data_IF_265559420915
#
_entry.id   IF_265559420915
#
_cell.length_a   1.000
_cell.length_b   1.000
_cell.length_c   1.000
_cell.angle_alpha   90.00
_cell.angle_beta   90.00
_cell.angle_gamma   90.00
#
_symmetry.space_group_name_H-M   'P 1'
#
loop_
_entity.id
_entity.type
_entity.pdbx_description
1 polymer ?
#
# COMPACT_ATOMS: atom_id res chain seq x y z
N UNK A 1 32.39 -27.87 -1.85
CA UNK A 1 31.03 -28.12 -2.86
C UNK A 1 29.79 -27.04 -2.69
N UNK A 2 29.65 -26.56 -3.70
CA UNK A 2 29.49 -24.74 -3.35
C UNK A 2 27.95 -24.77 -3.18
N UNK A 3 27.80 -23.76 -2.23
CA UNK A 3 26.29 -23.64 -1.87
C UNK A 3 25.53 -22.89 -2.96
N UNK A 4 26.32 -22.68 -3.81
CA UNK A 4 25.55 -21.66 -5.16
C UNK A 4 24.67 -22.33 -6.28
N UNK A 5 24.20 -23.96 -5.74
CA UNK A 5 23.85 -25.07 -6.86
C UNK A 5 22.28 -25.75 -6.57
N UNK A 6 22.01 -25.34 -5.14
CA UNK A 6 20.36 -25.80 -4.89
C UNK A 6 19.11 -24.37 -5.52
N UNK A 7 18.27 -25.50 -5.69
CA UNK A 7 17.68 -24.66 -6.41
C UNK A 7 16.49 -23.90 -5.35
N UNK A 8 16.07 -23.40 -5.34
CA UNK A 8 15.09 -22.16 -4.14
C UNK A 8 13.77 -23.61 -4.04
N UNK A 9 14.07 -23.55 -2.54
CA UNK A 9 12.53 -24.24 -1.75
C UNK A 9 11.59 -24.04 -2.00
N UNK A 10 10.25 -23.96 -2.09
CA UNK A 10 9.61 -23.64 -2.03
C UNK A 10 8.67 -22.92 -1.07
N UNK A 11 9.24 -22.42 0.53
CA UNK A 11 9.25 -21.67 1.15
C UNK A 11 10.25 -20.43 0.72
N UNK A 12 11.28 -20.31 0.22
CA UNK A 12 12.03 -19.58 -0.76
C UNK A 12 11.48 -19.02 -1.63
N UNK A 13 10.53 -19.63 -2.54
CA UNK A 13 9.95 -19.39 -3.89
C UNK A 13 8.91 -18.57 -3.26
N UNK A 14 7.76 -19.02 -2.16
CA UNK A 14 6.83 -17.93 -1.83
C UNK A 14 7.34 -16.76 -1.13
N UNK A 15 7.84 -16.97 -0.10
CA UNK A 15 8.92 -15.74 0.16
C UNK A 15 8.92 -14.48 -0.63
N UNK A 16 9.71 -14.77 -1.80
CA UNK A 16 10.05 -14.06 -2.95
C UNK A 16 8.74 -13.83 -3.85
N UNK A 17 7.64 -14.30 -3.40
CA UNK A 17 6.75 -13.65 -4.91
C UNK A 17 6.14 -13.30 -4.02
N UNK A 18 5.52 -13.25 -2.24
CA UNK A 18 4.65 -12.01 -1.40
C UNK A 18 5.62 -10.69 -1.25
N UNK A 19 7.14 -11.24 -1.04
CA UNK A 19 8.20 -9.77 -1.45
C UNK A 19 7.62 -8.83 -2.32
N UNK A 20 7.62 -9.55 -3.88
CA UNK A 20 7.03 -8.80 -4.83
C UNK A 20 6.13 -8.21 -5.21
N UNK A 21 4.57 -9.33 -4.33
CA UNK A 21 3.31 -8.88 -5.15
C UNK A 21 2.68 -7.38 -5.02
N UNK A 22 3.60 -6.66 -3.54
CA UNK A 22 3.07 -5.46 -3.43
C UNK A 22 3.58 -4.13 -4.73
N UNK A 23 4.75 -4.67 -5.26
CA UNK A 23 5.56 -3.83 -5.70
C UNK A 23 5.08 -4.30 -7.37
N UNK A 24 4.71 -5.59 -7.67
CA UNK A 24 4.07 -5.82 -8.90
C UNK A 24 3.05 -5.11 -9.10
N UNK A 25 1.97 -5.13 -8.06
CA UNK A 25 0.34 -4.52 -7.96
C UNK A 25 0.83 -2.79 -7.93
N UNK A 26 1.55 -2.77 -7.16
CA UNK A 26 1.62 -1.11 -7.42
C UNK A 26 2.20 -0.56 -8.78
N UNK A 27 2.81 -1.45 -9.11
CA UNK A 27 3.20 -0.93 -10.40
C UNK A 27 2.48 -1.35 -12.01
N UNK A 28 1.42 -2.38 -11.63
CA UNK A 28 0.38 -2.65 -12.55
C UNK A 28 -0.79 -1.21 -12.48
N UNK A 29 -0.85 -0.61 -10.96
CA UNK A 29 -1.99 0.37 -11.23
C UNK A 29 -1.26 1.49 -11.75
N UNK A 30 -0.16 1.81 -11.46
CA UNK A 30 0.40 3.27 -12.21
C UNK A 30 0.57 3.01 -13.52
N UNK A 31 1.40 1.96 -14.22
CA UNK A 31 2.18 1.82 -15.00
C UNK A 31 1.48 1.15 -15.97
N UNK A 32 0.70 0.09 -15.52
CA UNK A 32 0.09 -1.08 -16.28
C UNK A 32 -1.36 -1.55 -17.13
N UNK A 33 -1.64 -0.21 -15.78
CA UNK A 33 -3.91 -0.17 -16.45
C UNK A 33 -3.87 1.45 -16.73
N UNK A 34 -4.65 1.95 -17.97
CA UNK A 34 -5.65 3.01 -18.17
C UNK A 34 -5.78 3.65 -16.66
N UNK A 35 -5.78 5.33 -17.04
CA UNK A 35 -6.07 6.24 -16.39
C UNK A 35 -7.86 5.94 -16.42
N UNK A 36 -8.78 5.85 -14.66
CA UNK A 36 -10.10 5.41 -14.67
C UNK A 36 -10.17 4.23 -14.97
N UNK A 37 -9.26 3.07 -14.22
CA UNK A 37 -9.05 1.86 -14.35
C UNK A 37 -10.20 1.64 -12.89
N UNK A 38 -11.04 0.62 -12.69
CA UNK A 38 -11.78 0.48 -11.32
C UNK A 38 -10.39 -0.51 -10.11
N UNK A 39 -9.67 0.46 -9.98
CA UNK A 39 -8.16 -0.64 -9.67
C UNK A 39 -8.74 -0.70 -7.61
N UNK A 40 -10.29 -1.66 -7.49
CA UNK A 40 -10.51 -1.76 -6.13
C UNK A 40 -11.11 -2.83 -5.74
N UNK A 41 -10.46 -4.28 -6.48
CA UNK A 41 -10.40 -5.13 -5.94
C UNK A 41 -12.03 -6.04 -6.06
N UNK A 42 -12.58 -5.40 -6.81
CA UNK A 42 -14.14 -5.62 -7.21
C UNK A 42 -14.47 -6.55 -8.25
N UNK A 43 -15.40 -7.86 -8.44
CA UNK A 43 -15.77 -7.79 -9.40
C UNK A 43 -15.36 -7.53 -10.80
N UNK A 44 -16.27 -6.46 -10.76
CA UNK A 44 -15.96 -5.17 -12.10
C UNK A 44 -14.43 -5.03 -12.72
N UNK A 45 -14.06 -4.90 -11.58
CA UNK A 45 -12.01 -4.45 -11.65
C UNK A 45 -11.68 -6.03 -12.20
N UNK A 46 -12.43 -7.33 -11.48
CA UNK A 46 -11.68 -8.43 -12.16
C UNK A 46 -11.76 -8.49 -14.05
N UNK A 47 -13.20 -7.79 -13.95
CA UNK A 47 -13.71 -8.61 -14.94
C UNK A 47 -12.92 -7.19 -16.47
N UNK A 48 -12.33 -5.86 -16.13
CA UNK A 48 -12.01 -5.13 -16.78
C UNK A 48 -10.50 -5.79 -16.71
N UNK A 49 -9.99 -6.33 -15.96
CA UNK A 49 -8.52 -6.44 -16.18
C UNK A 49 -8.49 -7.63 -16.92
N UNK A 50 -9.02 -8.18 -16.90
CA UNK A 50 -9.35 -10.00 -18.30
C UNK A 50 -9.42 -9.10 -19.53
N UNK A 51 -10.09 -7.66 -19.85
CA UNK A 51 -9.68 -7.29 -21.47
C UNK A 51 -8.28 -6.71 -21.45
N UNK A 52 -7.55 -6.20 -20.81
CA UNK A 52 -6.34 -5.91 -20.65
C UNK A 52 -5.28 -7.19 -20.73
N UNK A 53 -5.65 -8.59 -20.10
CA UNK A 53 -5.02 -9.56 -20.21
C UNK A 53 -4.81 -9.93 -21.72
N UNK A 54 -6.40 -9.59 -22.71
CA UNK A 54 -6.33 -10.00 -23.66
C UNK A 54 -5.36 -9.64 -25.00
N UNK A 55 -5.29 -7.88 -24.39
CA UNK A 55 -4.20 -7.37 -24.95
C UNK A 55 -2.56 -7.54 -24.57
N UNK A 56 -2.57 -7.58 -23.60
CA UNK A 56 -0.82 -7.30 -22.83
C UNK A 56 -0.81 -9.14 -21.96
N UNK A 57 -1.62 -9.65 -21.84
CA UNK A 57 -1.21 -10.84 -20.92
C UNK A 57 0.29 -11.60 -21.77
N UNK A 58 0.43 -11.26 -22.70
CA UNK A 58 1.92 -11.63 -23.07
C UNK A 58 2.74 -11.31 -22.88
N UNK A 59 3.33 -10.14 -22.17
CA UNK A 59 4.49 -9.47 -21.18
C UNK A 59 3.97 -10.03 -19.63
N UNK A 60 5.47 -10.81 -20.14
CA UNK A 60 5.67 -11.23 -18.41
C UNK A 60 5.48 -11.23 -17.76
N UNK A 61 5.88 -9.45 -17.45
CA UNK A 61 5.53 -8.63 -16.00
C UNK A 61 4.40 -8.66 -16.03
N UNK A 62 3.78 -8.15 -17.01
CA UNK A 62 2.00 -7.70 -16.89
C UNK A 62 1.59 -8.68 -16.61
N UNK A 63 1.59 -10.31 -16.78
CA UNK A 63 1.14 -11.11 -16.64
C UNK A 63 1.52 -11.55 -15.04
N UNK A 64 2.59 -11.54 -14.90
CA UNK A 64 2.98 -11.72 -13.18
C UNK A 64 2.06 -10.99 -12.15
N UNK A 65 2.06 -9.31 -12.49
CA UNK A 65 0.99 -8.66 -12.04
C UNK A 65 -0.23 -8.88 -11.97
N UNK A 66 -0.75 -9.18 -13.01
CA UNK A 66 -2.23 -9.61 -13.36
C UNK A 66 -2.96 -10.83 -12.40
N UNK A 67 -1.61 -12.00 -12.18
CA UNK A 67 -2.00 -13.26 -11.75
C UNK A 67 -1.58 -12.50 -10.11
N UNK A 68 -1.38 -11.70 -9.51
CA UNK A 68 -1.10 -11.21 -7.76
C UNK A 68 -2.54 -10.35 -8.02
N UNK A 69 -2.72 -9.42 -8.87
CA UNK A 69 -4.16 -8.68 -8.71
C UNK A 69 -5.91 -9.75 -8.77
N UNK A 70 -5.59 -10.48 -9.79
CA UNK A 70 -6.78 -11.55 -9.89
C UNK A 70 -6.81 -12.66 -9.15
N UNK A 71 -5.57 -13.19 -8.28
CA UNK A 71 -5.58 -13.82 -7.02
C UNK A 71 -6.29 -12.95 -5.98
N UNK A 72 -5.68 -12.29 -5.55
CA UNK A 72 -6.06 -11.24 -4.67
C UNK A 72 -7.99 -11.27 -4.34
N UNK A 73 -8.32 -11.20 -5.31
CA UNK A 73 -10.05 -10.89 -5.65
C UNK A 73 -10.45 -12.33 -5.26
N UNK A 74 -9.80 -13.38 -6.25
CA UNK A 74 -10.37 -14.83 -5.93
C UNK A 74 -10.59 -15.20 -4.56
N UNK A 75 -8.93 -14.87 -3.79
CA UNK A 75 -8.84 -15.50 -2.26
C UNK A 75 -10.40 -14.45 -1.34
N UNK A 76 -10.06 -13.53 -2.33
CA UNK A 76 -11.62 -12.56 -0.94
C UNK A 76 -12.65 -13.45 -1.15
N UNK A 77 -13.23 -14.30 -2.70
CA UNK A 77 -14.25 -15.09 -2.28
C UNK A 77 -14.22 -16.30 -1.75
N UNK A 78 -13.28 -17.03 -2.02
CA UNK A 78 -12.73 -18.69 -1.21
C UNK A 78 -11.84 -18.62 -0.32
N UNK A 79 -11.21 -17.29 0.48
CA UNK A 79 -10.70 -17.51 1.00
C UNK A 79 -9.20 -18.25 0.61
N UNK A 80 -8.04 -18.62 1.77
CA UNK A 80 -7.11 -19.35 1.69
C UNK A 80 -6.25 -18.35 1.68
N UNK A 81 -5.08 -19.04 0.59
CA UNK A 81 -3.39 -18.40 1.15
C UNK A 81 -2.67 -18.57 -0.20
N UNK A 82 -1.84 -17.42 -0.41
CA UNK A 82 -0.92 -17.83 -1.48
C UNK A 82 0.02 -18.95 -1.08
N UNK A 83 -0.01 -19.93 -2.11
CA UNK A 83 1.22 -20.74 -2.22
C UNK A 83 2.29 -21.06 -3.79
N UNK A 84 2.86 -22.12 -4.05
CA UNK A 84 3.59 -21.94 -4.91
C UNK A 84 3.35 -23.44 -5.08
N UNK A 85 3.45 -23.97 -6.64
CA UNK A 85 2.90 -25.15 -7.17
C UNK A 85 4.72 -25.78 -7.36
N UNK A 86 4.19 -27.12 -6.31
CA UNK A 86 5.63 -27.89 -6.31
C UNK A 86 6.38 -28.24 -7.45
N UNK A 87 5.94 -28.41 -8.56
CA UNK A 87 6.79 -28.80 -9.53
C UNK A 87 6.88 -27.99 -10.62
N UNK A 88 5.45 -26.72 -11.10
CA UNK A 88 6.09 -25.39 -11.88
C UNK A 88 7.17 -24.16 -11.20
N UNK A 89 7.35 -23.96 -9.76
CA UNK A 89 7.46 -23.09 -9.39
C UNK A 89 6.60 -22.11 -9.08
N UNK A 90 5.62 -22.07 -10.20
CA UNK A 90 4.38 -20.88 -10.17
C UNK A 90 3.47 -20.83 -9.09
N UNK A 91 3.20 -19.43 -8.90
CA UNK A 91 2.57 -18.50 -7.44
C UNK A 91 0.54 -19.40 -7.73
N UNK A 92 0.39 -20.11 -6.58
CA UNK A 92 -1.16 -20.50 -6.97
C UNK A 92 -1.67 -19.66 -5.36
N UNK A 93 -2.70 -19.57 -5.36
CA UNK A 93 -3.73 -19.28 -4.69
C UNK A 93 -4.38 -20.96 -4.18
N UNK A 94 -4.19 -21.55 -2.65
CA UNK A 94 -4.83 -22.32 -2.02
C UNK A 94 -6.35 -22.24 -1.42
N UNK A 95 -7.30 -22.41 -1.76
CA UNK A 95 -8.55 -21.80 -1.64
C UNK A 95 -8.91 -22.51 -0.12
N UNK A 96 -9.53 -21.46 0.77
CA UNK A 96 -9.84 -22.29 2.26
C UNK A 96 -10.37 -23.59 2.61
N UNK A 97 -8.84 -25.00 3.22
CA UNK A 97 -9.36 -26.26 3.24
C UNK A 97 -10.86 -26.59 3.32
N UNK A 98 -11.80 -25.82 3.89
CA UNK A 98 -13.18 -26.62 4.51
C UNK A 98 -14.57 -26.47 2.95
N UNK A 99 -13.56 -25.78 2.06
CA UNK A 99 -14.40 -26.27 0.25
C UNK A 99 -13.34 -27.59 -0.30
N UNK A 100 -12.44 -27.82 0.20
CA UNK A 100 -12.32 -28.98 -0.17
C UNK A 100 -11.54 -28.79 -2.09
N UNK A 101 -11.50 -27.33 -2.52
CA UNK A 101 -11.04 -27.49 -3.84
C UNK A 101 -9.37 -27.43 -4.05
N UNK A 102 -9.45 -27.91 -5.42
CA UNK A 102 -7.89 -27.85 -5.90
C UNK A 102 -6.95 -26.60 -5.67
N UNK A 103 -5.82 -26.26 -5.14
CA UNK A 103 -4.72 -24.50 -5.68
C UNK A 103 -5.56 -24.49 -7.64
N UNK A 104 -5.98 -22.85 -7.21
CA UNK A 104 -5.89 -21.86 -8.32
C UNK A 104 -4.69 -21.74 -8.74
N UNK A 105 -4.33 -22.24 -9.89
CA UNK A 105 -3.35 -21.68 -10.79
C UNK A 105 -3.82 -20.28 -11.56
N UNK A 106 -3.66 -19.15 -11.21
CA UNK A 106 -4.26 -17.84 -11.68
C UNK A 106 -3.35 -17.89 -13.01
N UNK A 107 -2.35 -18.15 -13.15
CA UNK A 107 -1.48 -17.77 -14.39
C UNK A 107 -2.31 -18.78 -15.61
N UNK A 108 -2.55 -20.02 -15.26
CA UNK A 108 -2.85 -21.08 -16.40
C UNK A 108 -4.63 -19.94 -16.67
N UNK A 109 -5.15 -19.65 -15.73
CA UNK A 109 -6.56 -18.51 -16.17
C UNK A 109 -6.25 -17.76 -17.11
N UNK A 110 -5.50 -17.02 -16.47
CA UNK A 110 -4.94 -15.73 -18.11
C UNK A 110 -4.42 -16.58 -19.63
N UNK A 111 -3.77 -17.91 -19.09
CA UNK A 111 -3.45 -18.31 -20.62
C UNK A 111 -4.98 -18.83 -21.14
N UNK A 112 -5.58 -19.62 -20.36
CA UNK A 112 -7.45 -20.01 -20.84
C UNK A 112 -7.99 -18.67 -21.46
N UNK A 113 -7.91 -17.28 -20.78
CA UNK A 113 -8.34 -16.45 -21.29
C UNK A 113 -7.85 -15.95 -22.68
N UNK A 114 -6.20 -16.14 -23.20
CA UNK A 114 -5.90 -15.94 -24.09
C UNK A 114 -6.16 -16.70 -25.28
N UNK A 115 -6.20 -18.00 -24.62
CA UNK A 115 -7.30 -18.93 -25.38
C UNK A 115 -8.20 -18.46 -26.39
N UNK A 116 -9.47 -18.49 -24.75
CA UNK A 116 -10.91 -18.16 -25.38
C UNK A 116 -11.36 -16.96 -25.63
N UNK A 117 -10.69 -15.59 -25.50
CA UNK A 117 -11.14 -14.49 -25.96
C UNK A 117 -12.18 -14.35 -26.10
N UNK A 118 -12.78 -14.89 -24.62
CA UNK A 118 -14.43 -14.55 -24.12
C UNK A 118 -14.20 -13.58 -23.48
N UNK A 119 -13.42 -12.63 -22.86
CA UNK A 119 -13.72 -11.89 -21.54
C UNK A 119 -14.22 -12.18 -20.39
N UNK A 120 -14.56 -13.46 -20.47
CA UNK A 120 -15.52 -14.12 -19.36
C UNK A 120 -14.83 -15.15 -18.32
N UNK A 121 -13.72 -15.36 -18.69
CA UNK A 121 -12.76 -16.46 -17.77
C UNK A 121 -12.44 -16.25 -16.26
N UNK A 122 -12.13 -15.38 -15.96
CA UNK A 122 -12.28 -15.01 -14.51
C UNK A 122 -13.17 -14.34 -13.81
N UNK A 123 -14.56 -13.57 -14.66
CA UNK A 123 -15.91 -14.01 -14.22
C UNK A 123 -16.22 -15.51 -13.76
N UNK A 124 -16.32 -16.27 -14.79
CA UNK A 124 -16.69 -17.57 -14.35
C UNK A 124 -16.10 -18.46 -13.47
N UNK A 125 -14.53 -18.37 -13.36
CA UNK A 125 -13.74 -18.47 -11.83
C UNK A 125 -14.37 -18.27 -10.46
N UNK A 126 -14.83 -16.55 -10.74
CA UNK A 126 -15.13 -16.14 -9.41
C UNK A 126 -16.49 -16.76 -9.37
N UNK A 127 -17.15 -16.76 -10.29
CA UNK A 127 -18.64 -17.64 -9.61
C UNK A 127 -18.67 -18.96 -9.26
N UNK A 128 -17.74 -19.67 -10.13
CA UNK A 128 -17.82 -21.18 -9.76
C UNK A 128 -17.33 -20.85 -7.81
N UNK A 129 -16.18 -20.40 -8.04
CA UNK A 129 -15.51 -19.94 -6.14
C UNK A 129 -17.23 -19.87 -5.07
N UNK A 130 -17.51 -18.55 -5.56
CA UNK A 130 -19.01 -18.47 -5.20
C UNK A 130 -19.63 -19.58 -4.60
N UNK A 131 -20.01 -20.32 -5.78
CA UNK A 131 -20.82 -21.22 -6.05
C UNK A 131 -20.74 -22.56 -4.42
N UNK A 132 -19.41 -22.42 -4.59
CA UNK A 132 -18.73 -23.48 -3.97
C UNK A 132 -18.64 -23.20 -2.58
N UNK A 133 -18.52 -21.99 -2.09
CA UNK A 133 -18.92 -21.48 -0.78
C UNK A 133 -20.27 -21.35 -0.42
N UNK A 134 -20.95 -20.98 -1.34
CA UNK A 134 -22.86 -20.86 -1.08
C UNK A 134 -23.22 -22.43 -0.75
N UNK A 135 -22.39 -23.12 -1.21
CA UNK A 135 -23.19 -24.99 -1.20
C UNK A 135 -22.30 -25.43 0.00
N UNK A 136 -21.62 -24.90 0.75
CA UNK A 136 -21.15 -25.37 2.13
C UNK A 136 -21.78 -24.38 2.66
N UNK A 137 -22.05 -23.22 2.67
CA UNK A 137 -23.38 -22.46 3.49
C UNK A 137 -24.47 -22.81 3.91
N UNK A 138 -24.93 -23.52 2.98
CA UNK A 138 -26.28 -24.75 2.99
C UNK A 138 -26.56 -25.50 3.87
N UNK A 139 -24.90 -26.44 4.52
CA UNK A 139 -24.80 -27.43 5.43
C UNK A 139 -24.38 -26.47 6.57
N UNK A 140 -23.78 -25.26 6.87
CA UNK A 140 -23.22 -24.85 7.82
C UNK A 140 -23.20 -23.51 7.66
N UNK A 141 -24.59 -22.58 7.88
CA UNK A 141 -24.90 -21.22 7.40
C UNK A 141 -23.63 -20.22 8.38
N UNK A 142 -22.92 -20.70 8.66
CA UNK A 142 -22.06 -19.59 9.73
C UNK A 142 -21.08 -19.38 9.08
N UNK A 143 -20.47 -20.50 8.10
CA UNK A 143 -19.23 -21.12 7.07
C UNK A 143 -18.78 -19.12 6.73
N UNK A 144 -17.91 -19.00 7.03
CA UNK A 144 -17.58 -17.71 6.16
C UNK A 144 -15.73 -18.00 5.98
N UNK A 145 -15.42 -18.27 4.78
CA UNK A 145 -14.08 -18.39 4.29
C UNK A 145 -12.85 -17.65 4.81
N UNK A 146 -11.86 -18.55 5.08
CA UNK A 146 -10.98 -17.49 5.81
C UNK A 146 -9.84 -17.41 5.30
N UNK A 147 -9.44 -16.19 4.70
CA UNK A 147 -8.20 -15.76 4.28
C UNK A 147 -7.05 -15.29 4.92
N UNK A 148 -5.99 -15.79 4.63
CA UNK A 148 -4.96 -15.86 5.13
C UNK A 148 -4.58 -14.87 4.90
N UNK A 149 -3.67 -13.83 5.60
CA UNK A 149 -3.26 -12.42 5.20
C UNK A 149 -2.49 -12.09 4.12
N UNK A 150 -2.47 -11.65 3.22
CA UNK A 150 -1.78 -11.29 2.16
C UNK A 150 -0.65 -9.75 2.34
N UNK A 151 0.48 -9.67 1.84
CA UNK A 151 0.96 -8.40 1.66
C UNK A 151 0.37 -6.93 1.28
N UNK A 152 -1.06 -7.56 0.48
CA UNK A 152 -1.74 -6.38 -0.06
C UNK A 152 -3.07 -6.10 0.43
N UNK A 153 -3.40 -7.04 1.83
CA UNK A 153 -4.05 -6.57 2.68
C UNK A 153 -4.34 -5.65 3.71
N UNK A 154 -5.19 -4.84 3.88
CA UNK A 154 -4.89 -3.73 5.07
C UNK A 154 -4.37 -4.14 6.11
N UNK A 155 -2.85 -3.08 6.37
CA UNK A 155 -2.33 -3.27 7.90
C UNK A 155 -3.65 -3.39 8.99
N UNK A 156 -4.73 -3.33 9.25
CA UNK A 156 -5.44 -3.18 10.05
C UNK A 156 -4.80 -2.17 11.39
N UNK A 157 -5.72 -1.84 12.41
CA UNK A 157 -5.68 -1.36 13.15
C UNK A 157 -4.04 -1.87 14.24
N UNK A 158 -3.06 -1.10 14.30
CA UNK A 158 -2.00 -0.98 14.80
C UNK A 158 -2.34 -0.57 16.29
N UNK A 159 -1.06 -1.45 17.62
CA UNK A 159 -0.91 -0.92 18.62
C UNK A 159 -0.50 0.33 19.02
N UNK A 160 -0.92 1.48 19.44
CA UNK A 160 -0.48 2.38 20.07
C UNK A 160 1.17 2.46 20.49
N UNK A 161 1.97 3.42 19.68
CA UNK A 161 2.92 3.42 19.88
C UNK A 161 3.37 4.51 20.68
N UNK A 162 3.87 4.16 22.36
CA UNK A 162 4.29 5.24 23.26
C UNK A 162 5.13 6.03 23.11
N UNK A 163 5.92 5.78 21.96
CA UNK A 163 6.80 6.89 21.28
C UNK A 163 6.21 8.30 20.35
N UNK A 164 5.08 7.47 19.70
CA UNK A 164 4.34 8.16 18.05
C UNK A 164 3.61 9.20 19.72
N UNK A 165 2.46 8.37 20.35
CA UNK A 165 2.18 9.23 21.41
C UNK A 165 2.26 10.59 22.01
N UNK A 166 3.95 10.42 22.58
CA UNK A 166 4.11 11.45 23.07
C UNK A 166 4.79 12.32 22.44
N UNK A 167 5.19 12.10 20.84
CA UNK A 167 5.69 13.02 19.95
C UNK A 167 4.35 13.61 19.56
N UNK A 168 3.15 13.27 19.50
CA UNK A 168 2.11 13.93 19.06
C UNK A 168 1.41 14.94 19.86
N UNK A 169 1.51 14.43 21.23
CA UNK A 169 1.23 15.51 22.20
C UNK A 169 2.22 16.89 22.58
N UNK A 170 3.95 16.19 22.25
CA UNK A 170 4.20 17.01 22.08
C UNK A 170 4.62 18.33 21.08
N UNK A 171 4.16 17.87 19.76
CA UNK A 171 4.17 18.87 18.88
C UNK A 171 2.51 19.28 18.71
N UNK A 172 1.29 18.95 19.21
CA UNK A 172 0.04 19.40 19.36
C UNK A 172 0.34 20.72 20.17
N UNK A 173 1.51 20.53 21.57
CA UNK A 173 1.51 21.30 22.44
C UNK A 173 2.31 22.61 22.07
N UNK A 174 3.42 22.51 21.60
CA UNK A 174 4.02 23.10 20.77
C UNK A 174 3.91 23.85 19.61
N UNK A 175 2.38 23.61 19.16
CA UNK A 175 2.21 24.15 17.59
C UNK A 175 1.50 25.99 17.68
N UNK A 176 1.05 26.30 19.14
CA UNK A 176 0.69 27.67 18.92
C UNK A 176 1.76 28.55 18.89
N UNK A 177 3.10 28.39 19.75
CA UNK A 177 4.45 28.81 19.66
C UNK A 177 4.79 28.91 18.07
N UNK A 178 5.14 27.34 17.87
CA UNK A 178 5.41 27.44 16.39
C UNK A 178 4.41 28.01 15.26
N UNK A 179 3.46 28.21 15.21
CA UNK A 179 2.76 29.21 14.43
C UNK A 179 2.80 30.71 14.35
N UNK A 180 2.48 31.02 15.67
CA UNK A 180 2.70 32.39 16.29
C UNK A 180 4.79 32.78 15.55
N UNK A 181 5.80 31.81 15.99
CA UNK A 181 6.94 31.99 15.16
C UNK A 181 7.32 32.29 13.61
N UNK A 182 6.27 31.43 12.75
CA UNK A 182 6.77 30.99 11.36
C UNK A 182 6.38 32.91 10.98
N UNK A 183 6.17 33.51 11.45
CA UNK A 183 5.57 34.80 11.27
C UNK A 183 4.40 35.18 9.48
N UNK A 184 3.97 33.65 9.75
CA UNK A 184 3.33 33.50 8.80
C UNK A 184 1.99 35.07 8.57
N UNK A 185 1.57 35.70 7.16
CA UNK A 185 0.84 36.53 7.04
C UNK A 185 -0.73 36.09 8.09
N UNK A 186 -1.51 36.92 8.54
CA UNK A 186 -2.57 36.35 9.08
C UNK A 186 -2.51 35.85 10.27
N UNK A 187 -1.36 35.47 10.95
CA UNK A 187 -0.62 35.01 11.85
C UNK A 187 -1.11 33.98 12.41
N UNK A 188 -1.78 33.20 13.66
CA UNK A 188 -1.78 32.00 14.28
C UNK A 188 -3.29 31.30 13.60
N UNK A 189 -4.10 32.04 13.23
CA UNK A 189 -5.28 32.11 12.20
C UNK A 189 -5.43 31.38 10.91
N UNK A 190 -3.97 31.84 10.50
CA UNK A 190 -3.85 31.15 8.95
C UNK A 190 -3.26 29.68 8.85
N UNK A 191 -3.15 29.52 10.16
CA UNK A 191 -2.90 27.55 10.34
C UNK A 191 -4.06 26.79 10.70
N UNK A 192 -5.02 26.45 9.59
CA UNK A 192 -6.66 25.99 10.00
C UNK A 192 -6.46 24.88 9.63
N UNK A 193 -5.67 24.38 9.32
CA UNK A 193 -5.35 22.54 8.62
C UNK A 193 -6.07 22.44 8.00
N UNK A 194 -6.96 23.74 7.30
CA UNK A 194 -7.63 23.32 5.77
C UNK A 194 -6.31 22.86 4.16
N UNK A 195 -6.83 22.00 3.59
CA UNK A 195 -5.98 22.53 2.40
C UNK A 195 -5.09 23.95 1.97
N UNK A 196 -5.80 24.73 1.77
CA UNK A 196 -5.43 26.05 1.54
C UNK A 196 -3.94 26.61 2.53
N UNK A 197 -3.90 26.22 3.56
CA UNK A 197 -2.96 26.37 4.41
C UNK A 197 -1.58 25.72 4.21
N UNK A 198 -1.60 24.65 3.64
CA UNK A 198 -0.45 23.90 2.83
C UNK A 198 0.45 24.79 1.64
N UNK A 199 -0.15 25.82 0.94
CA UNK A 199 0.58 26.78 0.08
C UNK A 199 0.92 27.78 1.09
N UNK A 200 0.43 28.07 2.33
CA UNK A 200 0.95 28.91 3.54
C UNK A 200 2.55 27.89 4.16
N UNK A 201 2.50 27.04 4.18
CA UNK A 201 3.44 26.46 4.64
C UNK A 201 4.45 26.12 3.82
N UNK A 202 4.11 25.95 2.25
CA UNK A 202 5.31 25.67 1.28
C UNK A 202 5.88 27.21 1.24
N UNK A 203 5.59 28.49 1.25
CA UNK A 203 6.24 29.64 1.20
C UNK A 203 6.98 29.90 2.75
N UNK A 204 6.80 30.08 3.95
CA UNK A 204 7.45 29.46 5.01
C UNK A 204 8.53 28.50 4.83
N UNK A 205 8.68 27.61 4.51
CA UNK A 205 9.37 26.12 4.21
C UNK A 205 10.52 27.00 2.75
N UNK A 206 10.23 27.27 2.01
CA UNK A 206 10.86 27.81 0.99
C UNK A 206 11.69 29.13 1.72
N UNK A 207 11.30 30.06 2.10
CA UNK A 207 12.06 31.03 3.15
C UNK A 207 12.73 30.57 3.78
N UNK A 208 12.57 29.41 5.05
CA UNK A 208 13.54 29.02 5.99
C UNK A 208 14.76 28.11 5.25
N UNK A 209 14.52 27.60 4.36
CA UNK A 209 15.22 26.49 3.70
C UNK A 209 15.39 26.60 2.31
N UNK A 210 16.62 26.87 1.94
CA UNK A 210 17.00 27.31 0.15
C UNK A 210 17.19 26.16 -0.42
N UNK A 211 17.57 24.90 0.34
CA UNK A 211 17.63 23.76 -0.05
C UNK A 211 17.33 22.82 0.86
N UNK A 212 17.16 21.35 0.03
CA UNK A 212 16.85 20.10 0.52
C UNK A 212 18.08 20.14 1.54
N UNK A 213 19.53 20.10 1.26
CA UNK A 213 20.27 19.84 1.98
C UNK A 213 20.48 20.97 3.27
N UNK A 214 19.92 21.92 3.62
CA UNK A 214 19.95 22.59 4.59
C UNK A 214 18.50 22.06 5.30
N UNK A 215 17.59 21.56 4.55
CA UNK A 215 16.66 21.14 5.27
C UNK A 215 17.14 19.50 6.10
N UNK A 216 17.92 19.02 5.25
CA UNK A 216 18.51 17.49 6.08
C UNK A 216 19.72 17.96 7.34
N UNK A 217 20.43 19.05 6.96
CA UNK A 217 21.45 18.95 8.37
C UNK A 217 20.59 20.05 9.58
N UNK A 218 19.55 20.31 9.72
CA UNK A 218 18.65 20.73 10.42
C UNK A 218 17.50 19.92 11.14
N UNK A 219 17.62 18.48 11.29
CA UNK A 219 16.91 17.37 11.43
C UNK A 219 15.64 17.47 13.11
N UNK A 220 16.68 18.20 13.78
CA UNK A 220 15.58 18.36 15.41
C UNK A 220 15.28 19.90 15.13
N UNK A 221 15.31 20.91 14.26
CA UNK A 221 14.97 21.79 14.25
C UNK A 221 13.75 22.07 14.75
N UNK A 222 13.09 22.98 15.87
CA UNK A 222 11.55 23.03 16.27
C UNK A 222 10.86 23.25 15.32
N UNK A 223 11.13 24.15 14.41
CA UNK A 223 10.53 24.80 12.66
C UNK A 223 10.01 23.29 12.01
N UNK A 224 10.76 22.26 11.68
CA UNK A 224 11.01 21.39 10.82
C UNK A 224 10.11 20.56 11.27
N UNK A 225 10.44 20.13 12.69
CA UNK A 225 9.31 19.02 13.93
C UNK A 225 7.78 19.24 13.54
N UNK A 226 7.92 20.77 13.56
CA UNK A 226 6.09 21.28 13.30
C UNK A 226 5.93 21.29 12.18
N UNK A 227 6.44 21.89 11.00
CA UNK A 227 6.16 21.71 9.78
C UNK A 227 5.77 20.28 8.80
N UNK A 228 6.82 18.93 9.52
CA UNK A 228 6.04 18.22 9.61
C UNK A 228 4.80 16.89 10.03
N UNK A 229 4.61 18.12 11.34
CA UNK A 229 3.61 17.39 11.86
C UNK A 229 2.22 18.40 11.25
N UNK A 230 2.83 19.49 11.30
CA UNK A 230 1.19 20.38 10.57
C UNK A 230 0.99 19.71 8.84
N UNK A 231 1.71 19.67 7.96
CA UNK A 231 1.36 18.42 6.99
C UNK A 231 0.47 17.28 7.16
N UNK A 232 1.22 16.49 7.99
CA UNK A 232 0.84 15.22 8.30
C UNK A 232 -0.73 15.41 9.13
N UNK A 233 -0.73 16.54 9.74
CA UNK A 233 -2.28 16.54 10.45
C UNK A 233 -3.02 16.91 9.43
N UNK A 234 -2.84 18.22 8.50
CA UNK A 234 -3.71 18.28 7.59
C UNK A 234 -4.06 16.98 6.51
N UNK A 235 -3.17 16.35 6.21
CA UNK A 235 -3.19 14.49 5.51
C UNK A 235 -4.36 14.22 6.61
N UNK A 236 -4.20 13.68 7.54
CA UNK A 236 -4.66 13.19 8.42
C UNK A 236 -6.59 13.38 8.34
N UNK A 237 -6.35 14.53 8.60
CA UNK A 237 -7.72 15.26 8.97
C UNK A 237 -8.90 15.40 7.28
N UNK A 238 -8.20 15.49 6.28
CA UNK A 238 -8.56 15.04 4.88
C UNK A 238 -8.59 14.32 4.33
N UNK A 239 -7.97 13.13 4.60
CA UNK A 239 -7.85 11.52 4.12
C UNK A 239 -7.93 10.73 4.69
N UNK A 240 -8.83 10.64 5.61
CA UNK A 240 -9.57 9.48 6.68
C UNK A 240 -8.07 8.36 6.80
N UNK A 241 -7.20 9.23 7.48
CA UNK A 241 -5.47 8.27 7.81
C UNK A 241 -5.56 8.94 8.91
N UNK A 242 -4.55 8.09 9.74
CA UNK A 242 -3.58 7.81 10.85
C UNK A 242 -2.50 8.21 11.26
N UNK A 243 -1.80 8.66 12.17
CA UNK A 243 -0.87 8.39 12.18
C UNK A 243 0.02 7.32 13.04
N UNK A 244 1.13 6.68 12.34
CA UNK A 244 1.50 5.21 12.47
C UNK A 244 3.43 5.58 12.64
N UNK A 245 3.65 4.70 13.65
CA UNK A 245 5.20 5.02 13.52
C UNK A 245 6.14 3.08 13.99
N UNK A 246 7.02 3.00 13.02
CA UNK A 246 7.44 1.27 13.37
C UNK A 246 8.53 1.60 14.18
N UNK A 247 8.81 1.33 14.92
CA UNK A 247 10.41 1.62 15.85
C UNK A 247 11.13 0.69 15.12
N UNK A 248 12.28 0.84 14.75
CA UNK A 248 13.10 -0.14 13.91
C UNK A 248 14.21 -0.74 15.39
N UNK A 249 14.05 -2.30 14.58
CA UNK A 249 14.49 -3.13 15.17
C UNK A 249 15.53 -3.98 14.75
N UNK A 250 16.93 -3.76 14.93
CA UNK A 250 18.04 -4.14 14.88
C UNK A 250 18.22 -5.65 14.65
N UNK A 251 17.67 -6.49 13.99
CA UNK A 251 17.44 -8.10 14.42
C UNK A 251 15.75 -9.07 13.36
N UNK A 252 15.28 -7.50 13.57
CA UNK A 252 14.00 -7.69 12.66
C UNK A 252 14.01 -8.53 11.43
N UNK A 253 13.22 -9.29 10.84
CA UNK A 253 13.07 -10.36 9.72
C UNK A 253 13.13 -9.49 8.30
N UNK A 254 13.76 -9.35 7.34
CA UNK A 254 13.38 -8.49 6.19
C UNK A 254 11.88 -8.91 5.80
N UNK A 255 11.53 -8.13 5.23
CA UNK A 255 10.00 -7.41 5.15
C UNK A 255 8.84 -7.33 6.22
N UNK A 256 9.42 -7.07 7.68
CA UNK A 256 9.21 -6.93 8.71
C UNK A 256 9.25 -5.21 8.78
N UNK A 257 8.25 -4.48 8.96
CA UNK A 257 7.44 -3.27 9.44
C UNK A 257 8.54 -2.70 9.97
N UNK A 258 9.44 -3.12 11.19
CA UNK A 258 10.15 -3.06 12.16
C UNK A 258 11.94 -3.17 11.27
N UNK A 259 12.05 -3.94 10.14
CA UNK A 259 13.11 -3.94 9.71
C UNK A 259 13.94 -2.74 9.27
N UNK A 260 15.04 -2.31 9.19
CA UNK A 260 15.69 -1.20 9.45
C UNK A 260 16.21 -0.56 7.40
N UNK A 261 16.10 -1.55 6.84
CA UNK A 261 15.81 -1.78 5.42
C UNK A 261 14.34 -1.00 5.23
N UNK A 262 13.41 -1.10 6.00
CA UNK A 262 12.35 -0.41 5.56
C UNK A 262 11.96 0.71 5.53
N UNK A 263 11.43 1.53 4.72
CA UNK A 263 11.61 2.92 4.25
C UNK A 263 10.47 3.23 5.75
N UNK A 264 9.90 2.61 6.11
CA UNK A 264 8.90 3.69 6.91
C UNK A 264 9.05 3.24 8.57
N UNK A 265 10.81 2.78 8.66
CA UNK A 265 10.87 2.30 10.16
C UNK A 265 11.86 3.56 10.63
N UNK A 266 11.66 3.97 11.65
CA UNK A 266 11.77 4.81 12.37
C UNK A 266 11.34 6.39 12.23
N UNK A 267 10.28 6.36 11.21
CA UNK A 267 9.96 8.04 10.87
C UNK A 267 8.13 7.85 11.36
N UNK A 268 7.84 8.96 12.00
CA UNK A 268 6.80 9.10 11.89
C UNK A 268 5.54 9.66 10.47
N UNK A 269 4.94 8.68 10.01
CA UNK A 269 3.83 8.33 9.34
C UNK A 269 2.45 8.58 9.03
N UNK A 270 1.69 9.10 8.32
CA UNK A 270 0.50 9.08 8.06
C UNK A 270 0.21 8.02 7.35
N UNK A 271 -1.11 6.88 7.49
CA UNK A 271 -1.66 5.71 6.75
C UNK A 271 -3.24 5.76 6.82
N UNK A 272 -3.83 5.10 5.59
CA UNK A 272 -4.87 4.54 5.77
C UNK A 272 -5.28 2.70 5.78
N UNK A 273 -4.76 2.68 7.75
CA UNK A 273 -4.75 1.15 7.56
C UNK A 273 -5.69 0.35 7.55
N UNK A 274 -7.00 0.59 7.20
CA UNK A 274 -8.19 0.11 6.87
C UNK A 274 -8.77 -0.31 5.28
N UNK A 275 -7.89 0.75 4.63
CA UNK A 275 -7.94 0.25 3.30
C UNK A 275 -7.07 -0.07 2.47
N UNK A 276 -7.27 -1.83 1.52
CA UNK A 276 -6.44 -2.22 1.06
C UNK A 276 -5.43 -1.62 -0.50
N UNK A 277 -5.85 -0.11 -0.16
CA UNK A 277 -5.04 0.36 -1.29
C UNK A 277 -4.66 1.86 -0.58
N UNK A 278 -4.11 1.54 0.75
CA UNK A 278 -3.93 2.25 1.47
C UNK A 278 -2.65 3.44 0.98
N UNK A 279 -2.76 4.55 1.05
CA UNK A 279 -1.38 5.27 0.97
C UNK A 279 -1.21 5.75 1.88
N UNK A 280 0.57 5.60 2.02
CA UNK A 280 1.29 6.13 3.41
C UNK A 280 1.48 7.58 2.39
N UNK A 281 1.81 8.62 3.43
CA UNK A 281 2.57 9.84 3.52
C UNK A 281 4.03 10.21 4.93
N UNK A 282 5.20 10.06 4.16
CA UNK A 282 5.99 10.74 4.97
C UNK A 282 6.04 11.74 4.62
N UNK A 283 5.56 13.14 5.79
CA UNK A 283 5.59 14.40 5.50
C UNK A 283 7.11 14.91 5.24
N UNK A 284 8.03 14.51 6.23
CA UNK A 284 9.39 15.40 5.82
C UNK A 284 10.22 14.67 4.73
N UNK A 285 9.02 13.71 4.12
CA UNK A 285 9.80 13.60 2.32
C UNK A 285 9.02 14.36 1.22
N UNK A 286 8.07 14.47 1.81
CA UNK A 286 7.03 15.65 1.40
C UNK A 286 7.56 16.95 1.03
N UNK A 287 7.98 17.55 2.39
CA UNK A 287 8.71 18.99 2.53
C UNK A 287 10.29 18.77 1.70
N UNK A 288 11.02 17.36 1.78
CA UNK A 288 11.86 17.88 1.26
C UNK A 288 11.34 17.71 0.09
N UNK A 289 11.02 17.01 -0.86
CA UNK A 289 10.45 17.00 -2.33
C UNK A 289 10.05 18.03 -2.82
N UNK A 290 9.62 19.15 -2.08
CA UNK A 290 9.06 20.58 -2.72
C UNK A 290 10.16 21.19 -2.57
N UNK A 291 11.25 21.36 -1.38
CA UNK A 291 12.50 21.68 -1.92
C UNK A 291 13.16 21.67 -3.14
N UNK A 292 13.48 20.17 -3.62
CA UNK A 292 14.03 19.58 -4.40
C UNK A 292 13.48 19.92 -6.03
N UNK A 293 11.89 19.60 -6.27
CA UNK A 293 11.53 19.82 -7.06
C UNK A 293 11.45 21.21 -7.51
N UNK A 294 11.01 21.88 -6.45
CA UNK A 294 10.92 23.83 -6.35
C UNK A 294 9.56 24.14 -7.08
N UNK A 295 9.11 25.41 -7.24
CA UNK A 295 7.63 25.72 -6.94
C UNK A 295 6.81 24.63 -7.86
N UNK A 296 7.24 23.58 -8.71
CA UNK A 296 6.38 22.94 -9.74
C UNK A 296 5.81 21.59 -8.87
N UNK A 297 6.19 21.63 -7.54
CA UNK A 297 6.01 19.98 -6.92
C UNK A 297 5.34 20.93 -5.36
N UNK A 298 3.95 21.12 -5.38
CA UNK A 298 3.23 21.76 -4.54
C UNK A 298 2.71 20.85 -3.18
N UNK A 299 2.98 21.16 -1.87
CA UNK A 299 2.36 20.83 -0.92
C UNK A 299 1.29 19.68 -0.54
N UNK A 300 -0.03 20.94 -1.35
CA UNK A 300 -0.95 19.91 -1.65
C UNK A 300 -1.01 18.76 -2.24
N UNK A 301 0.19 18.07 -3.05
CA UNK A 301 0.36 16.64 -3.45
C UNK A 301 0.14 15.82 -2.35
N UNK A 302 0.32 16.12 -1.59
CA UNK A 302 0.70 15.40 0.04
C UNK A 302 -1.12 14.38 0.16
N UNK A 303 -1.99 15.54 -0.54
CA UNK A 303 -3.35 14.65 -0.33
C UNK A 303 -4.05 14.06 -2.07
N UNK A 304 -3.15 13.75 -2.72
CA UNK A 304 -3.20 13.43 -4.00
C UNK A 304 -2.92 11.96 -3.80
N UNK A 305 -4.14 11.11 -4.73
CA UNK A 305 -4.22 9.67 -4.49
C UNK A 305 -4.61 8.82 -3.45
N UNK A 306 -5.40 9.38 -2.43
CA UNK A 306 -6.58 9.00 -1.50
C UNK A 306 -7.48 8.73 -2.34
N UNK A 307 -7.61 7.82 -2.82
CA UNK A 307 -9.11 7.46 -2.75
C UNK A 307 -10.54 6.93 -1.95
#
# INVERSE_FOLDING_TARGET
>A
MDESDRSPTRAQLLDAWLDDLQVLVGRLEQDGLPDGFPFDYSPESLSALERFVLDEGADPWFRRAATGYAGEILMDVCGGRWDVDPDSGEPVVRPDPALALEPLHVGVLIDVALAEQSGEVFAREREALADAVAALRRTDPEYRPVKERSPLDPIGPQPEDPWLTRWLDDRQSAFPAWAAETGAPGGAGAWDFGPGSLDLLDRVLRARYPTEAAFDADPDAPFRAGAVWYLGEVVRRHRDSVWLYWAVEPGAPRGSHHHPDNPWSGIPFTHQPHKRRARAVDPADVLRNALHFGPGYPLRRALDGFH
#
